data_IF_193536544136
#
_entry.id   IF_193536544136
#
_cell.length_a   1.000
_cell.length_b   1.000
_cell.length_c   1.000
_cell.angle_alpha   90.00
_cell.angle_beta   90.00
_cell.angle_gamma   90.00
#
_symmetry.space_group_name_H-M   'P 1'
#
loop_
_entity.id
_entity.type
_entity.pdbx_description
1 polymer ?
#
# COMPACT_ATOMS: atom_id res chain seq x y z
N UNK A 1 25.16 -11.06 -7.89
CA UNK A 1 25.93 -9.69 -7.01
C UNK A 1 25.63 -9.07 -6.46
N UNK A 2 25.32 -8.80 -5.24
CA UNK A 2 24.32 -8.33 -4.36
C UNK A 2 24.33 -6.77 -4.76
N UNK A 3 22.89 -6.34 -4.27
CA UNK A 3 22.19 -5.26 -4.43
C UNK A 3 23.36 -4.07 -3.38
N UNK A 4 24.00 -3.27 -4.12
CA UNK A 4 25.16 -2.27 -3.74
C UNK A 4 24.52 -0.62 -3.31
N UNK A 5 24.35 -0.51 -2.18
CA UNK A 5 23.97 0.91 -2.02
C UNK A 5 25.02 1.39 -3.01
N UNK A 6 24.13 2.34 -3.39
CA UNK A 6 25.18 3.05 -5.14
C UNK A 6 25.94 4.39 -4.71
N UNK A 7 25.33 4.96 -3.18
CA UNK A 7 25.75 6.79 -2.49
C UNK A 7 24.95 6.67 -1.49
N UNK A 8 25.33 8.06 -0.94
CA UNK A 8 24.86 7.93 0.65
C UNK A 8 23.35 8.94 0.61
N UNK A 9 23.10 9.28 -0.65
CA UNK A 9 21.66 9.96 -0.37
C UNK A 9 21.84 11.14 0.15
N UNK A 10 23.31 12.36 -0.14
CA UNK A 10 23.82 13.72 0.60
C UNK A 10 23.73 14.43 -0.89
N UNK A 11 23.58 15.79 -0.58
CA UNK A 11 24.25 17.00 -1.64
C UNK A 11 25.31 16.29 -2.70
N UNK A 12 26.52 16.27 -1.66
CA UNK A 12 27.25 15.70 -2.09
C UNK A 12 27.30 14.25 -3.23
N UNK A 13 26.76 13.27 -2.40
CA UNK A 13 26.48 11.82 -3.08
C UNK A 13 25.44 11.24 -3.16
N UNK A 14 24.59 12.01 -4.09
CA UNK A 14 23.52 11.72 -4.14
C UNK A 14 23.27 10.12 -4.87
N UNK A 15 21.79 10.29 -4.43
CA UNK A 15 21.30 8.54 -5.16
C UNK A 15 20.79 8.54 -6.56
N UNK A 16 21.65 7.87 -7.41
CA UNK A 16 21.39 8.01 -8.84
C UNK A 16 20.08 7.64 -9.08
N UNK A 17 19.10 8.44 -9.79
CA UNK A 17 18.20 8.28 -10.14
C UNK A 17 17.49 8.55 -11.91
N UNK A 18 16.06 8.60 -11.92
CA UNK A 18 15.39 8.68 -13.29
C UNK A 18 14.51 8.78 -13.34
N UNK A 19 13.77 9.93 -14.06
CA UNK A 19 12.11 9.78 -14.27
C UNK A 19 11.36 8.65 -15.28
N UNK A 20 10.74 8.25 -14.58
CA UNK A 20 9.78 7.28 -15.51
C UNK A 20 8.76 7.71 -15.73
N UNK A 21 8.00 8.52 -16.88
CA UNK A 21 6.70 9.25 -16.56
C UNK A 21 5.58 8.17 -17.22
N UNK A 22 4.94 8.12 -16.09
CA UNK A 22 3.52 6.89 -15.92
C UNK A 22 2.67 8.32 -16.44
N UNK A 23 1.78 7.74 -17.31
CA UNK A 23 0.82 8.42 -17.94
C UNK A 23 -0.58 8.18 -16.67
N UNK A 24 -1.45 9.26 -16.27
CA UNK A 24 -2.54 9.42 -15.39
C UNK A 24 -3.31 8.35 -15.66
N UNK A 25 -4.03 7.89 -14.84
CA UNK A 25 -4.71 6.41 -15.40
C UNK A 25 -4.63 5.30 -15.38
N UNK A 26 -3.31 5.09 -15.55
CA UNK A 26 -2.64 3.67 -15.90
C UNK A 26 -3.04 3.01 -14.51
N UNK A 27 -3.25 1.53 -14.59
CA UNK A 27 -2.75 0.71 -13.51
C UNK A 27 -1.49 0.25 -13.81
N UNK A 28 -1.18 0.89 -12.16
CA UNK A 28 0.44 1.00 -11.85
C UNK A 28 0.43 -0.41 -10.84
N UNK A 29 1.40 -1.39 -10.83
CA UNK A 29 2.03 -2.61 -10.07
C UNK A 29 3.37 -2.68 -9.81
N UNK A 30 3.52 -3.20 -9.03
CA UNK A 30 5.29 -3.52 -8.64
C UNK A 30 5.11 -5.04 -9.02
N UNK A 31 6.18 -5.47 -9.87
CA UNK A 31 6.69 -6.99 -10.07
C UNK A 31 8.16 -6.86 -9.73
N UNK A 32 8.58 -7.71 -9.15
CA UNK A 32 9.99 -8.58 -8.87
C UNK A 32 10.29 -9.59 -10.22
N UNK A 33 11.56 -9.20 -11.16
CA UNK A 33 11.87 -10.48 -11.93
C UNK A 33 13.03 -10.81 -11.13
N UNK A 34 13.35 -12.13 -10.89
CA UNK A 34 14.32 -12.73 -10.30
C UNK A 34 15.08 -14.09 -11.30
N UNK A 35 16.61 -13.39 -11.44
CA UNK A 35 17.06 -14.38 -12.47
C UNK A 35 17.90 -15.45 -11.57
N UNK A 36 17.92 -16.47 -11.94
CA UNK A 36 18.85 -17.47 -11.18
C UNK A 36 19.33 -18.60 -12.52
N UNK A 37 20.51 -18.37 -12.63
CA UNK A 37 21.40 -18.87 -13.89
C UNK A 37 20.21 -17.98 -15.85
N UNK A 38 19.55 -19.30 -16.27
CA UNK A 38 18.67 -19.13 -17.09
C UNK A 38 16.89 -19.55 -17.06
N UNK A 39 16.89 -19.43 -15.75
CA UNK A 39 15.58 -19.44 -15.26
C UNK A 39 15.14 -17.91 -15.44
N UNK A 40 13.65 -17.36 -14.99
CA UNK A 40 13.61 -16.14 -15.28
C UNK A 40 11.90 -16.58 -14.28
N UNK A 41 11.65 -16.21 -13.29
CA UNK A 41 10.48 -16.22 -12.46
C UNK A 41 10.02 -14.26 -12.26
N UNK A 42 8.86 -13.95 -12.53
CA UNK A 42 8.52 -12.91 -12.23
C UNK A 42 7.39 -13.05 -11.05
N UNK A 43 7.52 -12.26 -9.86
CA UNK A 43 6.46 -11.82 -9.24
C UNK A 43 5.68 -10.72 -8.98
N UNK A 44 4.34 -11.10 -9.05
CA UNK A 44 3.51 -9.67 -9.39
C UNK A 44 2.58 -8.99 -7.63
N UNK A 45 2.68 -7.75 -7.23
CA UNK A 45 2.02 -7.06 -6.33
C UNK A 45 0.46 -7.60 -6.09
N UNK A 46 -0.13 -8.19 -7.42
CA UNK A 46 -0.99 -9.08 -6.85
C UNK A 46 -0.77 -10.49 -7.32
N UNK A 47 -1.47 -11.03 -5.96
CA UNK A 47 -0.97 -12.31 -5.66
C UNK A 47 -1.89 -13.33 -7.18
N UNK A 48 -2.67 -13.04 -7.67
CA UNK A 48 -3.97 -13.62 -8.80
C UNK A 48 -2.72 -13.65 -9.89
N UNK A 49 -2.06 -12.78 -10.28
CA UNK A 49 -0.91 -12.79 -11.67
C UNK A 49 -0.06 -13.74 -11.12
N UNK A 50 0.34 -14.31 -9.73
CA UNK A 50 0.98 -14.87 -9.35
C UNK A 50 1.38 -16.91 -9.87
N UNK A 51 2.19 -17.04 -10.80
CA UNK A 51 2.07 -18.87 -10.78
C UNK A 51 1.66 -19.62 -9.59
N UNK A 52 1.80 -19.05 -8.33
CA UNK A 52 1.54 -20.15 -7.09
C UNK A 52 0.51 -19.11 -6.44
N UNK A 53 -0.16 -19.04 -7.14
CA UNK A 53 -1.00 -17.44 -6.08
C UNK A 53 -1.16 -16.81 -5.13
N UNK A 54 0.31 -16.76 -4.21
CA UNK A 54 0.93 -15.89 -3.58
C UNK A 54 1.28 -14.84 -3.29
N UNK A 55 0.95 -14.32 -2.19
CA UNK A 55 1.79 -12.81 -2.32
C UNK A 55 3.21 -12.37 -1.78
N UNK A 56 4.04 -12.54 -3.08
CA UNK A 56 5.13 -12.20 -2.29
C UNK A 56 5.88 -10.93 -2.21
N UNK A 57 4.87 -10.46 -1.68
CA UNK A 57 4.90 -8.47 -1.55
C UNK A 57 4.87 -8.34 0.39
N UNK A 58 5.69 -7.98 1.09
CA UNK A 58 5.35 -6.85 2.38
C UNK A 58 5.23 -5.31 2.19
N UNK A 59 4.83 -4.93 2.81
CA UNK A 59 4.60 -3.43 2.80
C UNK A 59 4.01 -2.87 3.60
N UNK A 60 5.26 -1.91 4.42
CA UNK A 60 5.37 -1.80 5.64
C UNK A 60 4.97 0.12 5.47
N UNK A 61 4.21 0.33 6.07
CA UNK A 61 3.81 2.05 5.75
C UNK A 61 4.59 2.56 7.06
N UNK A 62 5.28 3.71 6.70
CA UNK A 62 6.45 4.37 7.12
C UNK A 62 6.16 5.85 7.36
N UNK A 63 5.16 6.52 8.06
CA UNK A 63 4.48 7.70 8.39
C UNK A 63 5.83 8.00 9.21
N UNK A 64 6.38 7.79 9.69
CA UNK A 64 7.68 8.34 10.74
C UNK A 64 8.90 8.95 10.31
N UNK A 65 9.13 8.68 8.74
CA UNK A 65 9.94 9.28 7.85
C UNK A 65 9.42 10.86 7.20
N UNK A 66 8.32 10.76 7.60
CA UNK A 66 7.51 12.47 7.68
C UNK A 66 8.57 13.39 7.52
N UNK A 67 9.25 14.05 6.66
CA UNK A 67 9.94 15.36 6.89
C UNK A 67 11.81 15.12 6.33
N UNK A 68 11.87 13.61 6.49
CA UNK A 68 13.25 13.62 6.28
C UNK A 68 13.32 13.62 4.92
N UNK A 69 14.93 14.14 4.54
CA UNK A 69 15.38 14.55 2.85
C UNK A 69 16.00 13.32 2.64
N UNK A 70 16.49 13.26 1.56
CA UNK A 70 17.54 12.66 0.68
C UNK A 70 17.77 13.32 -0.46
N UNK A 71 18.77 12.94 -1.44
CA UNK A 71 19.10 13.61 -2.65
C UNK A 71 19.22 12.73 -3.53
N UNK A 72 18.22 13.25 -4.75
CA UNK A 72 18.97 12.23 -5.81
C UNK A 72 18.86 13.03 -7.02
N UNK A 73 20.12 12.50 -7.69
CA UNK A 73 20.35 12.69 -9.04
C UNK A 73 19.90 12.14 -10.42
N UNK A 74 19.06 12.95 -10.97
CA UNK A 74 18.51 12.26 -12.28
C UNK A 74 19.12 13.16 -13.75
N UNK A 75 20.19 13.47 -13.20
CA UNK A 75 21.11 13.85 -14.39
C UNK A 75 21.22 15.19 -14.26
N UNK A 76 20.45 15.95 -13.80
CA UNK A 76 20.92 17.43 -13.62
C UNK A 76 21.11 17.80 -12.43
N UNK A 77 21.77 17.08 -11.42
CA UNK A 77 22.50 17.69 -9.95
C UNK A 77 21.44 17.03 -9.03
N UNK A 78 22.06 17.15 -8.00
CA UNK A 78 21.21 16.42 -6.71
C UNK A 78 19.96 17.36 -6.47
N UNK A 79 18.69 16.83 -6.22
CA UNK A 79 17.12 17.12 -6.04
C UNK A 79 17.21 16.51 -4.59
N UNK A 80 16.67 17.46 -3.74
CA UNK A 80 16.28 17.25 -2.42
C UNK A 80 14.89 16.30 -2.35
N UNK A 81 14.55 15.37 -1.96
CA UNK A 81 13.40 13.90 -1.88
C UNK A 81 13.33 14.39 -0.56
N UNK A 82 11.49 15.23 -0.04
CA UNK A 82 11.26 15.08 1.37
C UNK A 82 10.44 14.15 1.16
N UNK A 83 10.21 13.37 2.49
CA UNK A 83 9.28 12.44 2.62
C UNK A 83 8.33 12.36 3.18
N UNK A 84 6.67 11.96 2.78
CA UNK A 84 5.91 12.27 3.63
C UNK A 84 5.32 11.50 4.33
N UNK A 85 3.88 11.51 4.47
CA UNK A 85 2.97 10.39 5.47
C UNK A 85 2.71 8.99 4.47
N UNK A 86 2.61 9.26 3.57
CA UNK A 86 2.87 8.24 2.59
C UNK A 86 3.69 7.50 1.84
N UNK A 87 5.07 7.00 2.76
CA UNK A 87 5.96 6.42 2.29
C UNK A 87 5.84 5.40 3.20
N UNK A 88 6.29 4.44 2.21
CA UNK A 88 5.79 2.61 2.05
C UNK A 88 7.43 2.14 1.61
N UNK A 89 7.81 1.29 2.74
CA UNK A 89 8.88 0.13 2.58
C UNK A 89 8.36 -0.81 1.41
N UNK A 90 8.79 -1.74 0.81
CA UNK A 90 8.10 -2.93 -0.38
C UNK A 90 9.32 -3.37 0.27
N UNK A 91 9.07 -4.83 0.55
CA UNK A 91 10.17 -6.14 0.98
C UNK A 91 9.51 -7.39 0.05
N UNK A 92 10.26 -8.10 -0.79
CA UNK A 92 10.06 -8.68 -1.72
C UNK A 92 10.89 -10.00 -1.14
N UNK A 93 10.62 -11.23 -1.44
CA UNK A 93 10.95 -12.65 -2.05
C UNK A 93 11.43 -12.89 -3.16
N UNK A 94 12.59 -13.33 -3.56
CA UNK A 94 12.76 -13.42 -4.88
C UNK A 94 12.73 -15.05 -5.17
N UNK A 95 12.19 -16.06 -4.56
CA UNK A 95 11.95 -17.42 -4.63
C UNK A 95 10.90 -17.90 -4.25
N UNK A 96 10.38 -18.49 -4.66
CA UNK A 96 9.06 -18.93 -4.61
C UNK A 96 8.64 -19.68 -2.77
N UNK A 97 7.81 -19.11 -1.91
CA UNK A 97 7.82 -19.43 -0.48
C UNK A 97 8.24 -21.09 0.10
N UNK A 98 7.51 -21.91 -0.70
CA UNK A 98 7.75 -23.34 -0.82
C UNK A 98 9.58 -23.39 -0.39
N UNK A 99 10.06 -22.61 -0.92
CA UNK A 99 12.18 -22.46 -0.90
C UNK A 99 12.52 -21.43 -0.72
N UNK A 100 11.68 -20.15 -0.25
CA UNK A 100 12.44 -19.22 0.25
C UNK A 100 12.14 -19.14 1.76
N UNK A 101 13.26 -18.55 2.48
CA UNK A 101 13.57 -18.41 3.83
C UNK A 101 12.12 -17.54 4.81
N UNK A 102 11.85 -16.50 3.69
CA UNK A 102 10.87 -15.92 4.15
C UNK A 102 11.35 -14.20 5.06
N UNK A 103 12.10 -14.14 4.94
CA UNK A 103 12.94 -12.98 5.97
C UNK A 103 12.60 -11.76 4.94
N UNK A 104 11.85 -11.20 3.45
CA UNK A 104 11.74 -10.68 2.46
C UNK A 104 12.64 -9.35 2.84
N UNK A 105 14.01 -10.18 2.46
CA UNK A 105 15.73 -9.44 2.57
C UNK A 105 16.14 -9.31 1.04
N UNK A 106 15.76 -10.24 0.19
CA UNK A 106 15.85 -10.11 -1.08
C UNK A 106 15.87 -8.68 -2.21
N UNK A 107 14.89 -8.19 -1.61
CA UNK A 107 14.63 -6.87 -2.51
C UNK A 107 14.09 -5.64 -1.50
N UNK A 108 14.60 -5.06 -1.25
CA UNK A 108 13.83 -3.87 -0.17
C UNK A 108 13.90 -2.84 -1.21
N UNK A 109 12.80 -2.10 -1.15
CA UNK A 109 12.31 -0.55 -2.05
C UNK A 109 11.96 0.12 -1.39
N UNK A 110 12.23 1.44 -0.98
CA UNK A 110 11.91 2.63 -0.42
C UNK A 110 10.96 3.31 -1.47
N UNK A 111 9.13 3.46 -0.89
CA UNK A 111 8.50 4.05 -2.25
C UNK A 111 7.70 5.47 -1.71
N UNK A 112 7.64 6.01 -2.40
CA UNK A 112 6.46 8.16 -1.91
C UNK A 112 5.64 8.08 -2.24
N UNK A 113 4.35 7.84 -1.95
CA UNK A 113 3.30 7.96 -3.13
C UNK A 113 2.79 9.76 -2.92
N UNK A 114 2.59 10.34 -3.95
CA UNK A 114 2.31 11.61 -4.04
C UNK A 114 1.09 12.20 -3.56
N UNK A 115 0.21 12.77 -2.59
CA UNK A 115 -0.86 13.40 -1.60
C UNK A 115 -1.67 13.22 -2.89
N UNK A 116 -1.75 14.00 -3.62
CA UNK A 116 -2.39 14.06 -5.10
C UNK A 116 -3.12 13.37 -5.77
N UNK A 117 -2.33 11.79 -5.79
CA UNK A 117 -2.39 10.93 -7.15
C UNK A 117 -2.50 9.43 -6.38
N UNK A 118 -3.03 9.75 -4.80
CA UNK A 118 -3.96 8.66 -4.28
C UNK A 118 -5.21 8.68 -4.23
N UNK A 119 -5.88 7.81 -4.93
CA UNK A 119 -6.98 7.21 -5.36
C UNK A 119 -7.18 6.09 -4.43
N UNK A 120 -8.35 6.44 -3.24
CA UNK A 120 -8.12 5.24 -2.25
C UNK A 120 -9.64 4.64 -3.44
N UNK A 121 -9.61 3.58 -4.16
CA UNK A 121 -10.78 2.82 -4.62
C UNK A 121 -11.00 1.70 -4.06
N UNK A 122 -11.44 2.15 -2.95
CA UNK A 122 -12.18 1.03 -1.54
C UNK A 122 -12.95 1.77 -0.40
N UNK A 123 -14.01 2.14 -1.69
CA UNK A 123 -15.18 2.12 -0.30
C UNK A 123 -16.63 1.62 -0.81
N UNK A 124 -16.47 0.44 -1.16
CA UNK A 124 -17.91 -0.44 -1.33
C UNK A 124 -18.61 0.08 -0.23
N UNK A 125 -19.58 0.67 -0.60
CA UNK A 125 -20.82 1.33 0.53
C UNK A 125 -20.80 0.43 1.53
N UNK A 126 -20.56 0.42 3.16
CA UNK A 126 -20.93 -0.63 3.88
C UNK A 126 -22.49 -0.53 3.86
N UNK A 127 -23.09 -1.83 3.80
CA UNK A 127 -24.11 -1.54 3.67
C UNK A 127 -24.92 -1.33 5.50
N UNK A 128 -25.47 -0.01 5.81
CA UNK A 128 -25.58 0.32 6.69
C UNK A 128 -26.19 -1.00 8.08
N UNK A 129 -25.38 -0.36 9.20
CA UNK A 129 -25.72 -1.47 9.72
C UNK A 129 -27.25 -1.81 10.02
N UNK A 130 -27.77 -3.13 10.04
CA UNK A 130 -28.97 -3.09 10.41
C UNK A 130 -29.91 -3.01 11.63
N UNK A 131 -28.25 -3.00 12.85
CA UNK A 131 -28.31 -2.27 14.01
C UNK A 131 -28.94 -0.96 14.06
N UNK A 132 -28.97 0.13 12.80
CA UNK A 132 -29.82 1.39 12.69
C UNK A 132 -31.43 1.02 12.28
N UNK A 133 -31.39 -0.07 11.80
CA UNK A 133 -32.91 -0.41 11.56
C UNK A 133 -34.12 -1.00 12.64
N UNK A 134 -32.94 -2.12 13.46
CA UNK A 134 -33.20 -2.16 14.41
C UNK A 134 -33.41 -0.94 15.71
N UNK A 135 -32.31 -0.47 15.78
CA UNK A 135 -32.45 0.74 16.90
C UNK A 135 -34.19 1.70 16.27
N UNK A 136 -34.12 1.63 15.35
CA UNK A 136 -35.23 2.59 14.67
C UNK A 136 -36.66 2.10 14.40
N UNK A 137 -37.02 0.92 14.20
CA UNK A 137 -37.82 -0.05 14.69
C UNK A 137 -38.47 -0.29 16.29
N UNK A 138 -36.89 -0.47 16.95
CA UNK A 138 -37.03 -0.48 18.62
C UNK A 138 -37.97 0.77 19.59
N UNK A 139 -36.68 1.72 18.67
CA UNK A 139 -37.70 3.16 18.94
C UNK A 139 -39.51 3.70 18.70
N UNK A 140 -39.78 3.18 17.61
CA UNK A 140 -41.15 3.22 16.89
C UNK A 140 -42.39 2.36 17.74
N UNK A 141 -41.64 1.29 18.08
CA UNK A 141 -42.25 0.34 19.25
C UNK A 141 -42.33 0.73 20.46
N UNK A 142 -41.34 1.09 21.06
CA UNK A 142 -41.77 1.45 22.62
C UNK A 142 -42.63 2.73 22.44
N UNK A 143 -42.78 3.46 21.19
CA UNK A 143 -43.89 5.09 21.32
C UNK A 143 -44.90 4.66 20.94
N UNK A 144 -45.26 3.30 19.91
CA UNK A 144 -46.75 2.29 19.58
C UNK A 144 -46.98 2.11 21.09
N UNK A 145 -46.29 1.22 21.92
CA UNK A 145 -46.54 0.47 23.25
C UNK A 145 -47.00 1.49 24.26
N UNK A 146 -46.34 2.53 24.34
CA UNK A 146 -46.54 3.60 25.25
C UNK A 146 -47.61 4.27 24.86
N UNK A 147 -48.36 4.37 23.94
CA UNK A 147 -49.93 5.20 23.64
C UNK A 147 -51.18 3.98 24.07
N UNK A 148 -51.06 2.77 23.55
CA UNK A 148 -52.22 1.56 23.91
C UNK A 148 -52.42 1.85 25.56
N UNK A 149 -50.88 2.10 26.29
CA UNK A 149 -51.28 1.73 27.82
C UNK A 149 -52.01 3.24 28.25
N UNK A 150 -51.75 4.56 27.77
CA UNK A 150 -52.51 5.55 28.04
C UNK A 150 -54.46 5.05 27.62
N UNK A 151 -54.63 4.66 26.57
CA UNK A 151 -56.19 4.72 26.04
C UNK A 151 -56.33 3.14 26.60
N UNK A 152 -55.94 2.20 27.37
CA UNK A 152 -56.28 0.87 28.69
C UNK A 152 -56.43 1.67 29.90
N UNK A 153 -56.34 2.99 30.36
CA UNK A 153 -56.74 3.43 31.69
C UNK A 153 -58.29 3.69 31.25
N UNK A 154 -58.98 3.59 31.24
CA UNK A 154 -60.97 3.11 31.77
C UNK A 154 -60.99 2.50 32.95
#
# INVERSE_FOLDING_TARGET
>A
TGNKILAQGTIADPFPGAINPIAQGTDVGFKLESKSGNTVTVWDSNPTANSDQIDHLLVYHLPQLKGAVFYVDNGFGPEAVVYNEYTYLLAWEDLPLSRSDSDYNDNIVLVKALPDRIIITNTTPVPEPATLALIGSGLVGTVFARRKKKDLKV
#
